data_IF_510439827286
#
_entry.id   IF_510439827286
#
_cell.length_a   1.000
_cell.length_b   1.000
_cell.length_c   1.000
_cell.angle_alpha   90.00
_cell.angle_beta   90.00
_cell.angle_gamma   90.00
#
_symmetry.space_group_name_H-M   'P 1'
#
loop_
_entity.id
_entity.type
_entity.pdbx_description
1 polymer ?
#
# COMPACT_ATOMS: atom_id res chain seq x y z
N UNK A 1 13.69 9.64 -17.16
CA UNK A 1 13.39 10.42 -15.78
C UNK A 1 11.71 10.83 -16.01
N UNK A 2 11.25 10.27 -15.40
CA UNK A 2 9.39 10.50 -15.41
C UNK A 2 9.20 9.54 -14.52
N UNK A 3 9.06 10.14 -13.17
CA UNK A 3 8.04 9.22 -12.02
C UNK A 3 8.09 10.64 -10.64
N UNK A 4 8.34 11.89 -10.97
CA UNK A 4 8.41 12.69 -9.94
C UNK A 4 6.52 13.67 -9.53
N UNK A 5 5.67 13.23 -11.07
CA UNK A 5 4.42 13.73 -11.15
C UNK A 5 2.98 13.09 -10.51
N UNK A 6 3.47 12.02 -10.17
CA UNK A 6 2.49 10.83 -9.47
C UNK A 6 2.55 11.82 -7.79
N UNK A 7 1.17 12.56 -7.43
CA UNK A 7 0.80 13.08 -6.10
C UNK A 7 0.90 11.88 -5.36
N UNK A 8 1.79 10.89 -4.74
CA UNK A 8 1.46 9.89 -3.75
C UNK A 8 1.32 10.81 -2.35
N UNK A 9 0.12 9.99 -2.08
CA UNK A 9 -0.13 10.32 -0.38
C UNK A 9 1.20 10.08 0.50
N UNK A 10 0.62 10.93 1.88
CA UNK A 10 1.75 10.50 2.70
C UNK A 10 2.51 9.88 2.92
N UNK A 11 1.48 8.01 2.97
CA UNK A 11 1.70 7.09 3.21
C UNK A 11 2.90 6.10 2.23
N UNK A 12 2.09 6.42 1.13
CA UNK A 12 3.12 5.87 -0.26
C UNK A 12 4.41 6.65 -0.05
N UNK A 13 4.42 8.15 0.55
CA UNK A 13 6.06 8.82 -0.07
C UNK A 13 6.91 7.89 1.25
N UNK A 14 6.21 7.97 1.96
CA UNK A 14 6.60 7.27 3.54
C UNK A 14 7.41 5.67 2.97
N UNK A 15 6.48 5.07 2.45
CA UNK A 15 6.91 3.52 2.20
C UNK A 15 8.10 3.28 0.86
N UNK A 16 7.96 4.57 0.01
CA UNK A 16 8.91 4.53 -0.93
C UNK A 16 10.15 4.76 -0.07
N UNK A 17 10.33 5.72 0.74
CA UNK A 17 11.87 6.04 1.61
C UNK A 17 12.17 5.15 1.80
N UNK A 18 11.60 4.42 3.00
CA UNK A 18 11.34 3.53 3.79
C UNK A 18 12.24 1.72 2.53
N UNK A 19 11.66 1.78 1.69
CA UNK A 19 12.08 0.59 0.51
C UNK A 19 13.29 1.02 0.38
N UNK A 20 13.52 2.08 -0.49
CA UNK A 20 14.79 2.94 -0.73
C UNK A 20 16.14 2.59 0.75
N UNK A 21 15.84 2.62 1.77
CA UNK A 21 16.41 2.52 3.03
C UNK A 21 17.04 1.31 3.91
N UNK A 22 16.09 0.57 3.36
CA UNK A 22 16.00 -1.07 3.56
C UNK A 22 16.74 -2.24 2.85
N UNK A 23 17.76 -3.02 3.40
CA UNK A 23 17.95 -4.34 2.68
C UNK A 23 16.93 -5.61 2.93
N UNK A 24 15.49 -4.72 2.74
CA UNK A 24 14.85 -6.08 3.00
C UNK A 24 13.45 -5.69 2.46
N UNK A 25 12.67 -6.52 2.28
CA UNK A 25 11.12 -6.70 1.85
C UNK A 25 10.50 -5.16 2.68
N UNK A 26 9.56 -4.60 2.18
CA UNK A 26 8.90 -4.08 2.99
C UNK A 26 7.52 -4.45 2.29
N UNK A 27 6.70 -4.82 3.98
CA UNK A 27 4.92 -5.17 4.18
C UNK A 27 4.30 -3.66 4.00
N UNK A 28 3.00 -3.53 3.47
CA UNK A 28 1.97 -2.50 3.27
C UNK A 28 0.75 -3.30 4.10
N UNK A 29 -0.03 -2.75 5.40
CA UNK A 29 -1.43 -3.75 5.25
C UNK A 29 -2.00 -1.98 5.37
N UNK A 30 -3.11 -2.23 4.93
CA UNK A 30 -4.59 -1.14 4.77
C UNK A 30 -5.80 -2.02 4.43
N UNK A 31 -6.72 -1.26 5.13
CA UNK A 31 -8.52 -1.43 4.54
C UNK A 31 -9.36 -0.77 4.40
N UNK A 32 -8.67 0.76 3.79
CA UNK A 32 -9.34 1.90 2.94
C UNK A 32 -8.94 2.07 1.89
N UNK A 33 -9.71 2.51 0.94
CA UNK A 33 -9.01 3.30 -0.30
C UNK A 33 -7.92 4.30 -0.35
N UNK A 34 -7.61 4.94 1.12
CA UNK A 34 -6.91 5.36 1.21
C UNK A 34 -5.34 4.99 1.82
N UNK A 35 -5.03 3.55 1.95
CA UNK A 35 -3.98 2.78 1.57
C UNK A 35 -3.73 2.29 0.47
N UNK A 36 -4.64 2.44 -0.47
CA UNK A 36 -4.30 1.48 -1.80
C UNK A 36 -2.82 2.62 -2.31
N UNK A 37 -2.72 3.61 -2.27
CA UNK A 37 -1.33 4.26 -2.89
C UNK A 37 -0.06 3.75 -2.10
N UNK A 38 -0.06 3.29 -0.91
CA UNK A 38 0.67 2.43 -0.10
C UNK A 38 0.92 1.14 -0.78
N UNK A 39 -0.20 0.48 0.06
CA UNK A 39 -0.07 -1.29 -0.77
C UNK A 39 0.56 -1.39 -1.91
N UNK A 40 0.53 -0.29 -2.80
CA UNK A 40 1.29 -0.45 -4.49
C UNK A 40 2.53 -0.11 -4.59
N UNK A 41 3.09 0.80 -3.55
CA UNK A 41 4.74 0.82 -3.60
C UNK A 41 4.86 0.31 -2.48
N UNK A 42 4.70 -0.96 -1.75
CA UNK A 42 5.38 -1.75 -0.77
C UNK A 42 6.07 -2.90 -1.78
N UNK A 43 6.64 -4.12 -1.06
CA UNK A 43 6.83 -4.83 -1.74
C UNK A 43 5.90 -6.28 -2.10
N UNK A 44 5.24 -6.29 -1.22
CA UNK A 44 3.97 -6.74 -0.53
C UNK A 44 2.87 -5.94 -0.22
N UNK A 45 1.77 -5.66 -0.58
CA UNK A 45 0.80 -5.16 -0.15
C UNK A 45 -0.41 -6.06 0.71
N UNK A 46 -0.86 -6.25 1.45
CA UNK A 46 -2.20 -6.77 2.43
C UNK A 46 -3.45 -6.10 2.16
N UNK A 47 -4.73 -6.06 1.66
CA UNK A 47 -5.81 -5.56 1.83
C UNK A 47 -6.55 -6.32 3.13
N UNK A 48 -7.10 -5.43 4.31
CA UNK A 48 -8.49 -6.01 4.73
C UNK A 48 -9.48 -5.91 4.04
N UNK A 49 -10.47 -6.76 3.72
CA UNK A 49 -11.79 -6.48 3.78
C UNK A 49 -12.64 -6.98 4.37
N UNK A 50 -13.67 -5.53 4.57
CA UNK A 50 -14.80 -5.78 5.52
C UNK A 50 -15.20 -4.51 6.27
N UNK A 51 -15.05 -3.61 6.49
CA UNK A 51 -15.48 -2.01 7.31
C UNK A 51 -15.43 -0.53 5.82
N UNK A 52 -14.55 -0.95 5.50
CA UNK A 52 -14.09 0.57 4.58
C UNK A 52 -14.38 0.40 2.99
N UNK A 53 -14.48 -0.89 2.85
CA UNK A 53 -14.88 -1.23 1.31
C UNK A 53 -13.81 -2.39 0.76
N UNK A 54 -14.22 -2.78 -0.71
CA UNK A 54 -12.96 -3.17 -1.42
C UNK A 54 -11.51 -3.15 -2.42
N UNK A 55 -11.63 -1.48 -1.60
CA UNK A 55 -10.76 -1.11 -2.54
C UNK A 55 -9.29 -1.46 -2.07
N UNK A 56 -8.80 -1.31 -0.71
CA UNK A 56 -7.46 -2.14 -0.33
C UNK A 56 -7.15 -3.49 -0.71
N UNK A 57 -8.63 -4.29 -0.67
CA UNK A 57 -8.44 -6.05 -1.11
C UNK A 57 -7.74 -6.10 -3.05
N UNK A 58 -8.75 -5.18 -3.46
CA UNK A 58 -8.62 -5.00 -4.78
C UNK A 58 -7.15 -4.19 -5.34
N UNK A 59 -6.48 -3.81 -4.14
CA UNK A 59 -5.33 -3.31 -4.80
C UNK A 59 -4.17 -3.88 -4.05
N UNK A 60 -4.32 -5.11 -3.22
CA UNK A 60 -3.08 -5.41 -2.76
C UNK A 60 -2.96 -7.06 -3.34
N UNK A 61 -1.68 -7.77 -3.07
CA UNK A 61 -1.32 -8.93 -3.41
C UNK A 61 -2.15 -9.56 -2.71
N UNK A 62 -2.48 -9.74 -1.65
CA UNK A 62 -3.10 -10.88 -0.74
C UNK A 62 -4.25 -9.88 0.44
N UNK A 63 -5.20 -10.61 0.34
CA UNK A 63 -6.59 -9.65 1.18
C UNK A 63 -6.78 -10.55 2.15
N UNK A 64 -6.91 -10.52 3.50
CA UNK A 64 -7.77 -10.56 4.96
C UNK A 64 -8.89 -10.21 4.97
N UNK A 65 -9.85 -11.15 5.44
CA UNK A 65 -10.61 -11.01 5.82
C UNK A 65 -11.38 -10.48 6.98
N UNK A 66 -11.71 -9.70 7.23
CA UNK A 66 -12.46 -9.43 9.01
C UNK A 66 -13.43 -9.87 8.99
N UNK A 67 -14.13 -10.48 9.89
CA UNK A 67 -15.06 -10.88 9.94
C UNK A 67 -15.56 -10.48 11.12
#
# INVERSE_FOLDING_TARGET
>A
MADTERRFGITAAVTRLVKANVCGAVLAIGDGANDVAMLQEADVGVGISGQEGMQAALASDYTITQV
#
